data_IF_813931403959
#
_entry.id   IF_813931403959
#
_cell.length_a   1.000
_cell.length_b   1.000
_cell.length_c   1.000
_cell.angle_alpha   90.00
_cell.angle_beta   90.00
_cell.angle_gamma   90.00
#
_symmetry.space_group_name_H-M   'P 1'
#
loop_
_entity.id
_entity.type
_entity.pdbx_description
1 polymer ?
#
# COMPACT_ATOMS: atom_id res chain seq x y z
N UNK A 1 -20.89 -7.25 -27.69
CA UNK A 1 -20.18 -5.46 -26.67
C UNK A 1 -19.17 -6.14 -26.11
N UNK A 2 -18.10 -5.98 -26.97
CA UNK A 2 -16.95 -5.72 -26.16
C UNK A 2 -16.44 -5.62 -24.76
N UNK A 3 -16.12 -6.61 -23.71
CA UNK A 3 -16.36 -6.83 -22.28
C UNK A 3 -15.36 -5.31 -22.19
N UNK A 4 -15.64 -4.31 -21.42
CA UNK A 4 -14.39 -3.06 -20.92
C UNK A 4 -13.37 -3.71 -20.35
N UNK A 5 -12.05 -3.40 -20.68
CA UNK A 5 -10.82 -3.85 -19.43
C UNK A 5 -11.32 -2.45 -18.80
N UNK A 6 -11.57 -3.04 -17.57
CA UNK A 6 -11.41 -2.52 -16.37
C UNK A 6 -10.04 -2.00 -16.07
N UNK A 7 -10.02 -0.69 -15.99
CA UNK A 7 -8.49 0.03 -16.02
C UNK A 7 -8.03 -0.10 -14.25
N UNK A 8 -7.01 -0.41 -14.35
CA UNK A 8 -6.07 -0.62 -12.81
C UNK A 8 -6.26 0.18 -11.48
N UNK A 9 -6.66 1.02 -11.55
CA UNK A 9 -7.36 2.45 -11.04
C UNK A 9 -8.92 2.13 -10.95
N UNK A 10 -9.92 1.85 -11.75
CA UNK A 10 -11.01 1.48 -11.22
C UNK A 10 -10.81 0.11 -10.19
N UNK A 11 -10.26 -0.86 -10.63
CA UNK A 11 -9.77 -1.85 -9.98
C UNK A 11 -9.62 -1.67 -8.63
N UNK A 12 -8.54 -0.70 -8.52
CA UNK A 12 -8.23 -0.49 -6.69
C UNK A 12 -9.48 0.47 -6.18
N UNK A 13 -10.39 1.17 -6.97
CA UNK A 13 -10.91 2.34 -6.55
C UNK A 13 -12.08 1.05 -5.71
N UNK A 14 -12.10 -0.14 -6.59
CA UNK A 14 -13.38 -1.38 -6.19
C UNK A 14 -13.02 -1.83 -5.27
N UNK A 15 -11.62 -1.96 -4.85
CA UNK A 15 -11.02 -3.01 -3.98
C UNK A 15 -11.20 -2.36 -2.68
N UNK A 16 -10.64 -1.11 -2.53
CA UNK A 16 -10.47 0.12 -1.43
C UNK A 16 -11.81 -0.02 -1.04
N UNK A 17 -13.45 0.33 -2.13
CA UNK A 17 -14.40 0.23 -1.55
C UNK A 17 -15.50 -1.21 -0.97
N UNK A 18 -14.92 -1.99 -1.33
CA UNK A 18 -14.72 -3.94 -0.67
C UNK A 18 -14.65 -3.69 0.98
N UNK A 19 -13.29 -3.17 1.05
CA UNK A 19 -12.93 -2.80 2.73
C UNK A 19 -13.77 -1.77 3.45
N UNK A 20 -14.52 -1.20 3.18
CA UNK A 20 -15.71 -0.03 3.83
C UNK A 20 -15.99 -0.60 5.12
N UNK A 21 -16.63 -1.80 5.03
CA UNK A 21 -17.28 -2.59 6.20
C UNK A 21 -16.32 -2.70 7.07
N UNK A 22 -15.15 -3.71 6.38
CA UNK A 22 -13.46 -3.70 7.61
C UNK A 22 -13.15 -2.23 8.19
N UNK A 23 -12.61 -1.53 7.26
CA UNK A 23 -12.41 0.16 7.97
C UNK A 23 -13.58 0.46 8.65
N UNK A 24 -14.32 0.66 8.61
CA UNK A 24 -15.52 1.24 9.71
C UNK A 24 -15.74 0.26 11.13
N UNK A 25 -14.63 -0.91 10.91
CA UNK A 25 -14.98 -1.90 12.34
C UNK A 25 -13.35 -1.92 12.94
N UNK A 26 -12.98 -0.87 12.37
CA UNK A 26 -11.41 -0.37 13.06
C UNK A 26 -11.47 0.49 13.78
N UNK A 27 -10.36 0.39 15.04
CA UNK A 27 -10.33 1.86 15.73
C UNK A 27 -10.17 3.09 14.71
N UNK A 28 -10.71 4.57 15.57
CA UNK A 28 -10.25 5.50 14.53
C UNK A 28 -8.34 5.69 13.89
N UNK A 29 -7.45 5.20 15.41
CA UNK A 29 -6.09 5.58 14.66
C UNK A 29 -6.03 4.26 13.28
N UNK A 30 -6.18 3.03 13.01
CA UNK A 30 -5.70 2.12 12.63
C UNK A 30 -7.22 2.23 11.31
N UNK A 31 -7.96 3.44 11.38
CA UNK A 31 -8.58 3.15 10.12
C UNK A 31 -8.08 4.58 9.13
N UNK A 32 -7.06 5.31 9.80
CA UNK A 32 -6.02 6.34 9.41
C UNK A 32 -4.91 5.36 8.47
N UNK A 33 -4.26 4.79 9.68
CA UNK A 33 -3.15 3.63 8.75
C UNK A 33 -3.61 2.63 7.45
N UNK A 34 -5.02 2.04 7.57
CA UNK A 34 -5.60 1.51 6.65
C UNK A 34 -5.82 2.70 5.27
N UNK A 35 -6.00 3.53 5.75
CA UNK A 35 -6.29 4.69 4.63
C UNK A 35 -4.79 4.87 3.52
N UNK A 36 -3.75 5.57 4.91
CA UNK A 36 -2.46 5.39 4.84
C UNK A 36 -1.79 4.70 3.35
N UNK A 37 -2.23 3.25 4.10
CA UNK A 37 -1.27 1.82 3.27
C UNK A 37 -2.50 2.12 2.05
N UNK A 38 -3.77 2.43 1.45
CA UNK A 38 -3.98 2.18 0.19
C UNK A 38 -3.51 3.31 -0.18
N UNK A 39 -3.27 4.44 0.05
CA UNK A 39 -2.54 5.24 -0.38
C UNK A 39 -1.17 5.10 -0.65
N UNK A 40 -0.46 4.42 -0.01
CA UNK A 40 0.93 4.43 -0.75
C UNK A 40 1.06 3.15 -1.63
N UNK A 41 0.02 2.05 -1.75
CA UNK A 41 -0.23 1.64 -2.61
C UNK A 41 -0.54 1.56 -4.08
N UNK A 42 -1.14 3.17 -4.24
CA UNK A 42 -1.54 4.00 -5.50
C UNK A 42 -0.37 4.56 -6.18
N UNK A 43 1.07 4.14 -5.35
CA UNK A 43 2.33 4.73 -5.99
C UNK A 43 2.88 3.73 -7.26
N UNK A 44 2.08 2.25 -6.76
CA UNK A 44 2.30 1.54 -7.97
C UNK A 44 1.39 1.02 -8.41
N UNK A 45 0.50 1.79 -9.03
CA UNK A 45 -0.59 1.35 -9.88
C UNK A 45 -0.38 1.18 -11.35
N UNK A 46 0.87 1.97 -11.75
CA UNK A 46 1.35 1.97 -13.19
C UNK A 46 1.88 0.30 -13.19
N UNK A 47 3.02 0.25 -12.34
CA UNK A 47 3.74 -1.35 -12.40
C UNK A 47 2.60 -2.66 -11.74
N UNK A 48 1.57 -1.76 -11.36
CA UNK A 48 0.67 -3.37 -11.01
C UNK A 48 0.05 -3.61 -12.45
N UNK A 49 -0.09 -2.84 -13.19
CA UNK A 49 -1.13 -3.05 -14.88
C UNK A 49 0.12 -3.71 -15.20
N UNK A 50 1.51 -4.19 -15.02
CA UNK A 50 1.71 -5.08 -15.48
C UNK A 50 2.37 -6.33 -15.14
N UNK A 51 1.31 -6.61 -13.99
CA UNK A 51 1.46 -8.22 -13.35
C UNK A 51 0.14 -8.74 -13.97
N UNK A 52 0.23 -9.38 -15.15
CA UNK A 52 -0.87 -10.06 -15.99
C UNK A 52 -1.60 -11.65 -15.33
N UNK A 53 -1.25 -11.99 -14.08
CA UNK A 53 -1.15 -13.38 -13.56
C UNK A 53 -1.69 -12.84 -12.18
N UNK A 54 -0.96 -12.29 -11.42
CA UNK A 54 -1.86 -11.72 -10.19
C UNK A 54 -3.29 -11.60 -9.96
N UNK A 55 -4.20 -11.62 -8.86
CA UNK A 55 -4.84 -11.36 -8.38
C UNK A 55 -4.64 -9.31 -8.09
N UNK A 56 -5.63 -8.93 -8.75
CA UNK A 56 -5.54 -6.89 -8.70
C UNK A 56 -5.15 -6.79 -7.17
N UNK A 57 -5.32 -6.86 -6.30
CA UNK A 57 -5.40 -6.63 -4.79
C UNK A 57 -4.74 -7.48 -4.30
N UNK A 58 -3.60 -8.73 -4.99
CA UNK A 58 -2.53 -9.30 -3.73
C UNK A 58 -1.15 -8.48 -4.57
N UNK A 59 -1.29 -8.17 -5.94
CA UNK A 59 -0.68 -6.65 -6.15
C UNK A 59 -0.20 -5.15 -5.47
N UNK A 60 -1.68 -5.03 -5.13
CA UNK A 60 -1.77 -4.10 -4.17
C UNK A 60 -1.05 -4.16 -2.65
N UNK A 61 -1.78 -5.21 -2.26
CA UNK A 61 -1.10 -5.92 -1.09
C UNK A 61 0.83 -5.61 -0.91
N UNK A 62 0.76 -6.26 -1.95
CA UNK A 62 2.56 -6.26 -2.55
C UNK A 62 3.32 -5.12 -2.41
N UNK A 63 2.33 -4.01 -2.65
CA UNK A 63 3.04 -2.68 -3.08
C UNK A 63 2.80 -2.20 -1.48
N UNK A 64 1.98 -2.03 -0.73
CA UNK A 64 1.93 -1.68 0.65
C UNK A 64 3.15 -2.41 1.43
N UNK A 65 3.18 -3.68 1.52
CA UNK A 65 4.23 -4.66 1.88
C UNK A 65 5.75 -3.43 1.43
N UNK A 66 5.67 -3.22 0.20
CA UNK A 66 7.53 -2.78 -0.53
C UNK A 66 7.27 -1.31 0.17
N UNK A 67 6.44 -0.44 0.41
CA UNK A 67 6.38 0.94 1.11
C UNK A 67 6.49 0.57 2.21
N UNK A 68 6.00 -0.54 3.47
CA UNK A 68 6.66 -0.56 4.52
C UNK A 68 8.01 -0.87 4.51
N UNK A 69 8.41 -1.78 3.84
CA UNK A 69 9.67 -2.30 3.81
C UNK A 69 10.89 -1.54 3.78
N UNK A 70 10.36 -0.20 2.77
CA UNK A 70 11.41 0.80 2.26
C UNK A 70 11.37 1.86 3.96
N UNK A 71 9.93 2.26 4.31
CA UNK A 71 10.34 2.98 5.23
C UNK A 71 10.64 2.41 6.89
N UNK A 72 10.68 1.11 7.01
CA UNK A 72 11.21 0.10 7.94
C UNK A 72 12.88 0.47 8.13
N UNK A 73 13.47 0.39 6.71
CA UNK A 73 14.64 0.34 6.74
C UNK A 73 15.34 1.62 6.39
N UNK A 74 14.50 2.51 6.21
CA UNK A 74 14.91 3.93 6.15
C UNK A 74 15.10 4.10 7.86
N UNK A 75 14.24 4.24 8.88
CA UNK A 75 13.97 4.90 9.96
C UNK A 75 14.85 3.55 10.40
N UNK A 76 15.51 2.44 10.11
CA UNK A 76 16.84 1.22 10.76
C UNK A 76 18.01 2.45 10.82
N UNK A 77 17.74 2.66 9.72
CA UNK A 77 19.34 3.48 9.11
C UNK A 77 19.49 4.97 10.32
N UNK A 78 18.23 5.44 9.90
CA UNK A 78 18.03 6.62 10.55
C UNK A 78 18.47 6.70 12.43
N UNK A 79 18.17 5.84 12.28
CA UNK A 79 18.30 5.13 14.31
C UNK A 79 19.86 4.61 14.32
N UNK A 80 20.35 4.37 13.52
CA UNK A 80 21.73 3.68 13.30
C UNK A 80 22.48 4.73 13.26
N UNK A 81 22.57 5.94 12.25
CA UNK A 81 22.85 7.14 12.22
C UNK A 81 22.98 8.10 13.54
N UNK A 82 21.59 8.04 14.27
CA UNK A 82 21.54 8.91 15.50
C UNK A 82 22.36 7.97 17.14
N UNK A 83 21.98 6.87 16.51
CA UNK A 83 23.00 6.24 17.59
C UNK A 83 24.64 6.69 18.00
N UNK A 84 25.13 6.59 16.48
CA UNK A 84 26.26 6.66 16.64
C UNK A 84 27.26 7.81 16.50
N UNK A 85 25.79 8.70 16.40
CA UNK A 85 26.01 10.70 16.85
C UNK A 85 26.27 10.63 18.07
N UNK A 86 25.21 9.74 19.09
CA UNK A 86 25.17 10.00 20.41
C UNK A 86 26.70 9.49 20.91
N UNK A 87 27.19 8.43 20.63
CA UNK A 87 28.57 7.50 20.81
C UNK A 87 29.47 8.32 20.74
N UNK A 88 29.82 9.50 20.03
CA UNK A 88 30.99 10.25 19.84
C UNK A 88 31.09 11.46 20.92
#
# INVERSE_FOLDING_TARGET
MGRTVTSITQTFLKERAAFARFRRALRASDQQVLDDLFASARKHLSAASYASHALPFETFLLSMLLEEHKEITRLRREVAELRHALQQ
#
